data_IF_212144716575
#
_entry.id   IF_212144716575
#
_cell.length_a   1.000
_cell.length_b   1.000
_cell.length_c   1.000
_cell.angle_alpha   90.00
_cell.angle_beta   90.00
_cell.angle_gamma   90.00
#
_symmetry.space_group_name_H-M   'P 1'
#
loop_
_entity.id
_entity.type
_entity.pdbx_description
1 polymer ?
#
# COMPACT_ATOMS: atom_id res chain seq x y z
N UNK A 1 -36.21 -16.34 18.03
CA UNK A 1 -37.02 -17.09 17.28
C UNK A 1 -37.45 -15.98 16.06
N UNK A 2 -36.98 -16.22 15.12
CA UNK A 2 -37.48 -15.80 13.58
C UNK A 2 -36.60 -16.15 13.01
N UNK A 3 -37.11 -17.37 11.60
CA UNK A 3 -36.65 -17.96 10.68
C UNK A 3 -37.20 -16.83 9.56
N UNK A 4 -35.89 -16.80 8.87
CA UNK A 4 -36.32 -16.49 7.22
C UNK A 4 -36.15 -17.69 6.24
N UNK A 5 -36.73 -17.68 5.54
CA UNK A 5 -36.58 -19.16 4.49
C UNK A 5 -36.04 -18.36 3.69
N UNK A 6 -35.08 -19.70 2.41
CA UNK A 6 -34.54 -19.45 1.61
C UNK A 6 -35.82 -19.31 0.48
N UNK A 7 -35.65 -18.62 -0.36
CA UNK A 7 -35.80 -18.64 -1.86
C UNK A 7 -34.75 -19.13 -3.28
N UNK A 8 -34.46 -20.11 -3.53
CA UNK A 8 -33.72 -20.04 -4.98
C UNK A 8 -34.69 -19.68 -5.93
N UNK A 9 -34.26 -18.80 -6.94
CA UNK A 9 -34.74 -19.32 -8.11
C UNK A 9 -33.60 -19.61 -9.13
N UNK A 10 -33.93 -21.09 -9.76
CA UNK A 10 -33.11 -21.26 -11.23
C UNK A 10 -33.86 -21.30 -12.29
N UNK A 11 -32.74 -20.37 -13.34
CA UNK A 11 -33.87 -20.55 -14.52
C UNK A 11 -32.61 -21.05 -15.41
N UNK A 12 -33.28 -21.69 -16.19
CA UNK A 12 -32.79 -22.65 -17.03
C UNK A 12 -33.20 -21.60 -18.34
N UNK A 13 -31.86 -20.88 -19.14
CA UNK A 13 -32.10 -20.27 -20.67
C UNK A 13 -31.46 -21.70 -21.35
N UNK A 14 -32.11 -22.79 -22.41
CA UNK A 14 -32.08 -23.27 -23.35
C UNK A 14 -31.66 -22.47 -24.49
N UNK A 15 -30.45 -22.31 -25.56
CA UNK A 15 -30.24 -21.60 -26.18
C UNK A 15 -29.99 -22.83 -27.13
N UNK A 16 -30.62 -23.02 -28.77
CA UNK A 16 -30.29 -24.18 -29.02
C UNK A 16 -29.30 -23.46 -30.21
N UNK A 17 -28.48 -24.22 -30.94
CA UNK A 17 -27.48 -24.66 -31.74
C UNK A 17 -28.41 -25.08 -33.19
N UNK A 18 -28.71 -23.73 -34.15
CA UNK A 18 -29.22 -24.30 -35.28
C UNK A 18 -27.81 -24.77 -36.33
N UNK A 19 -27.86 -25.81 -37.21
CA UNK A 19 -26.62 -26.39 -37.66
C UNK A 19 -27.47 -26.22 -38.93
N UNK A 20 -26.35 -25.28 -39.48
CA UNK A 20 -27.00 -24.55 -41.01
C UNK A 20 -25.85 -25.58 -42.20
N UNK A 21 -26.56 -26.66 -42.68
CA UNK A 21 -26.08 -27.10 -43.36
C UNK A 21 -25.67 -26.19 -44.64
N UNK A 22 -24.44 -26.46 -45.04
CA UNK A 22 -24.22 -25.78 -46.27
C UNK A 22 -23.40 -26.72 -47.13
N UNK A 23 -23.80 -26.90 -48.47
CA UNK A 23 -23.57 -27.77 -49.95
C UNK A 23 -22.26 -27.59 -49.93
N UNK A 24 -22.00 -28.77 -50.77
CA UNK A 24 -20.11 -28.86 -50.77
C UNK A 24 -20.10 -28.29 -51.96
N UNK A 25 -19.06 -26.92 -51.75
CA UNK A 25 -18.13 -26.92 -53.05
C UNK A 25 -17.08 -27.14 -53.72
N UNK A 26 -16.89 -28.43 -54.37
CA UNK A 26 -15.70 -29.25 -55.12
C UNK A 26 -14.91 -28.26 -54.76
N UNK A 27 -13.63 -29.17 -53.74
CA UNK A 27 -11.96 -28.61 -53.25
C UNK A 27 -11.39 -29.36 -54.86
N UNK A 28 -10.71 -27.85 -55.56
CA UNK A 28 -9.61 -28.19 -56.34
C UNK A 28 -8.27 -28.56 -55.48
N UNK A 29 -7.76 -29.42 -56.80
CA UNK A 29 -6.13 -29.76 -56.08
C UNK A 29 -5.77 -28.69 -55.22
N UNK A 30 -5.82 -28.23 -53.86
CA UNK A 30 -4.87 -27.33 -52.92
C UNK A 30 -3.28 -27.30 -53.39
N UNK A 31 -3.26 -25.70 -53.75
CA UNK A 31 -1.96 -25.64 -54.03
C UNK A 31 -0.72 -25.55 -52.65
N UNK A 32 0.32 -26.87 -53.17
CA UNK A 32 1.14 -27.15 -51.98
C UNK A 32 1.98 -25.89 -51.12
N UNK A 33 1.41 -25.83 -50.39
CA UNK A 33 2.45 -24.79 -49.51
C UNK A 33 3.84 -24.72 -49.40
N UNK A 34 4.31 -23.72 -50.42
CA UNK A 34 5.79 -23.80 -50.50
C UNK A 34 6.12 -23.64 -49.01
N UNK A 35 6.60 -24.58 -48.25
CA UNK A 35 7.12 -23.96 -47.14
C UNK A 35 8.36 -23.06 -46.87
N UNK A 36 8.03 -21.97 -46.36
CA UNK A 36 9.14 -20.56 -46.24
C UNK A 36 10.35 -21.59 -45.89
N UNK A 37 11.79 -20.67 -45.90
CA UNK A 37 12.50 -20.86 -44.88
C UNK A 37 12.55 -20.45 -44.02
N UNK A 38 12.88 -20.87 -42.89
CA UNK A 38 12.71 -20.59 -41.23
C UNK A 38 13.30 -19.27 -41.30
N UNK A 39 12.51 -17.64 -40.50
CA UNK A 39 13.42 -16.75 -40.32
C UNK A 39 14.26 -16.77 -39.56
N UNK A 40 15.33 -16.96 -39.53
CA UNK A 40 16.20 -16.56 -38.26
C UNK A 40 16.33 -15.34 -37.48
N UNK A 41 14.92 -14.91 -36.84
CA UNK A 41 14.86 -13.69 -36.11
C UNK A 41 16.43 -13.55 -34.77
N UNK A 42 17.46 -13.15 -35.51
CA UNK A 42 17.98 -12.49 -34.37
C UNK A 42 17.61 -11.18 -33.32
N UNK A 43 16.38 -11.94 -32.75
CA UNK A 43 16.09 -11.38 -31.22
C UNK A 43 17.25 -10.70 -30.23
N UNK A 44 17.05 -9.32 -30.33
CA UNK A 44 18.21 -8.61 -29.20
C UNK A 44 17.93 -9.57 -27.91
N UNK A 45 19.12 -9.67 -27.53
CA UNK A 45 19.25 -9.98 -26.06
C UNK A 45 18.56 -9.83 -25.10
N UNK A 46 17.09 -10.56 -24.31
CA UNK A 46 16.32 -9.56 -23.21
C UNK A 46 17.75 -8.43 -22.41
N UNK A 47 17.19 -7.42 -22.20
CA UNK A 47 18.26 -6.71 -21.16
C UNK A 47 18.11 -7.37 -20.07
N UNK A 48 19.54 -7.48 -19.73
CA UNK A 48 19.49 -8.07 -18.26
C UNK A 48 19.02 -6.98 -17.15
N UNK A 49 17.82 -7.61 -16.70
CA UNK A 49 17.86 -6.60 -15.68
C UNK A 49 18.70 -7.00 -14.30
N UNK A 50 19.36 -5.80 -14.55
CA UNK A 50 20.81 -5.82 -13.36
C UNK A 50 19.90 -5.90 -12.42
N UNK A 51 20.45 -6.65 -11.31
CA UNK A 51 19.95 -6.63 -10.02
C UNK A 51 19.36 -5.38 -9.33
N UNK A 52 18.32 -4.69 -9.17
CA UNK A 52 18.66 -3.54 -8.92
C UNK A 52 18.98 -2.96 -7.54
N UNK A 53 20.14 -2.18 -7.62
CA UNK A 53 21.02 -1.82 -6.61
C UNK A 53 20.73 -1.07 -5.45
N UNK A 54 19.19 -1.53 -5.52
CA UNK A 54 18.08 -1.03 -4.05
C UNK A 54 18.38 -2.16 -3.04
N UNK A 55 18.87 -2.05 -2.05
CA UNK A 55 18.93 -3.14 -1.27
C UNK A 55 17.26 -3.95 -0.58
N UNK A 56 16.66 -4.75 -0.23
CA UNK A 56 15.14 -5.49 0.30
C UNK A 56 15.46 -4.24 1.64
N UNK A 57 16.41 -4.49 2.54
CA UNK A 57 16.59 -3.86 4.18
C UNK A 57 18.05 -3.11 4.26
N UNK A 58 18.04 -2.16 4.88
CA UNK A 58 19.62 -1.32 5.58
C UNK A 58 19.41 -2.14 6.38
N UNK A 59 21.69 -1.99 6.52
CA UNK A 59 22.22 -2.87 7.79
C UNK A 59 21.35 -2.06 9.05
N UNK A 60 20.72 -1.22 9.09
CA UNK A 60 19.85 -0.47 10.49
C UNK A 60 18.56 -1.36 10.63
N UNK A 61 18.00 -2.20 10.13
CA UNK A 61 16.73 -2.74 10.39
C UNK A 61 15.84 -2.06 9.17
N UNK A 62 16.22 -0.86 8.66
CA UNK A 62 15.00 -0.43 7.93
C UNK A 62 13.96 -1.48 6.49
N UNK A 63 13.38 -1.26 6.31
CA UNK A 63 12.97 -1.49 4.54
C UNK A 63 13.22 -0.30 3.83
N UNK A 64 13.01 -0.62 2.42
CA UNK A 64 12.95 0.03 1.25
C UNK A 64 11.43 -0.77 0.90
N UNK A 65 11.31 0.21 -0.04
CA UNK A 65 9.35 0.19 -0.88
C UNK A 65 9.60 -1.38 -1.31
N UNK A 66 10.81 -1.38 -1.99
CA UNK A 66 10.75 -2.69 -2.88
C UNK A 66 11.00 -3.94 -1.91
N UNK A 67 11.49 -3.94 -0.99
CA UNK A 67 11.72 -4.79 -0.07
C UNK A 67 10.20 -5.03 0.47
N UNK A 68 9.46 -4.24 1.35
CA UNK A 68 8.12 -4.62 1.57
C UNK A 68 6.95 -5.00 0.29
N UNK A 69 7.60 -4.56 -0.57
CA UNK A 69 6.79 -5.17 -1.67
C UNK A 69 6.75 -5.97 -2.00
N UNK A 70 8.04 -6.78 -2.24
CA UNK A 70 8.66 -8.62 -2.15
C UNK A 70 8.60 -9.30 -0.80
N UNK A 71 8.40 -8.36 0.18
CA UNK A 71 8.23 -9.33 1.34
C UNK A 71 6.74 -9.79 1.22
N UNK A 72 5.42 -8.69 0.81
CA UNK A 72 4.15 -8.56 0.71
C UNK A 72 4.15 -10.13 -0.88
N UNK A 73 4.60 -9.97 -1.87
CA UNK A 73 4.50 -11.00 -3.22
C UNK A 73 4.99 -12.18 -3.02
N UNK A 74 6.34 -12.39 -1.93
CA UNK A 74 6.77 -13.47 -1.98
C UNK A 74 6.59 -14.59 -0.41
N UNK A 75 6.11 -13.70 0.58
CA UNK A 75 5.79 -14.55 2.13
C UNK A 75 4.14 -14.67 2.00
N UNK A 76 3.91 -13.24 1.89
CA UNK A 76 2.66 -13.40 2.59
C UNK A 76 1.10 -13.57 1.29
N UNK A 77 1.48 -13.40 0.03
CA UNK A 77 0.25 -13.87 -0.63
C UNK A 77 0.76 -15.54 -0.73
N UNK A 78 1.82 -16.43 -0.11
CA UNK A 78 1.68 -17.67 -0.35
C UNK A 78 0.41 -18.09 0.86
N UNK A 79 0.15 -17.91 1.62
CA UNK A 79 -1.49 -18.08 2.91
C UNK A 79 -2.42 -18.69 1.64
N UNK A 80 -2.98 -19.45 1.73
CA UNK A 80 -4.18 -19.82 1.52
C UNK A 80 -5.35 -18.94 1.99
N UNK A 81 -6.30 -18.53 0.96
CA UNK A 81 -7.36 -17.58 1.73
C UNK A 81 -8.25 -18.64 2.69
N UNK A 82 -8.10 -17.16 3.88
CA UNK A 82 -8.99 -17.87 5.40
C UNK A 82 -7.71 -18.30 6.39
N UNK A 83 -6.61 -18.58 5.93
CA UNK A 83 -5.23 -18.63 6.97
C UNK A 83 -4.75 -17.56 7.53
N UNK A 84 -4.22 -18.26 8.65
CA UNK A 84 -3.17 -16.73 9.25
C UNK A 84 -1.69 -16.60 8.42
N UNK A 85 -1.53 -15.15 8.18
CA UNK A 85 -0.43 -14.49 7.34
C UNK A 85 0.67 -15.55 7.95
N UNK A 86 1.51 -16.10 6.75
CA UNK A 86 3.28 -16.67 7.37
C UNK A 86 3.74 -15.84 8.05
N UNK A 87 4.63 -16.80 8.17
CA UNK A 87 5.65 -16.08 9.60
C UNK A 87 6.39 -15.12 9.13
N UNK A 88 7.11 -14.39 9.19
CA UNK A 88 7.98 -13.72 8.11
C UNK A 88 7.05 -12.05 7.46
N UNK A 89 5.70 -12.40 7.70
CA UNK A 89 4.95 -11.20 6.46
C UNK A 89 4.76 -10.45 7.64
N UNK A 90 5.09 -9.31 6.24
CA UNK A 90 5.12 -7.80 7.35
C UNK A 90 3.98 -6.88 7.03
N UNK A 91 2.60 -7.35 6.25
CA UNK A 91 1.69 -7.20 6.56
C UNK A 91 0.47 -7.09 7.61
N UNK A 92 0.29 -6.09 8.20
CA UNK A 92 -0.07 -5.50 9.16
C UNK A 92 0.90 -5.48 10.46
N UNK A 93 1.92 -5.26 10.15
CA UNK A 93 3.04 -5.13 11.07
C UNK A 93 3.68 -3.53 11.24
N UNK A 94 4.10 -3.62 11.97
CA UNK A 94 4.92 -2.07 12.25
C UNK A 94 6.38 -2.29 11.84
N UNK A 95 6.62 -1.30 10.77
CA UNK A 95 8.02 -1.47 10.02
C UNK A 95 8.77 -0.19 10.13
N UNK A 96 10.23 -0.21 10.05
CA UNK A 96 10.87 1.33 9.84
C UNK A 96 11.18 1.05 8.49
N UNK A 97 10.50 2.19 7.77
CA UNK A 97 11.03 2.32 6.35
C UNK A 97 11.80 3.57 6.15
N UNK A 98 13.00 3.29 5.07
CA UNK A 98 13.47 4.57 5.10
C UNK A 98 13.20 4.65 3.22
N UNK A 99 12.65 5.94 3.24
CA UNK A 99 12.53 6.66 1.54
C UNK A 99 12.23 7.95 1.30
N UNK A 100 12.19 8.11 -0.07
CA UNK A 100 12.44 9.73 -0.29
C UNK A 100 11.08 9.81 -0.37
N UNK A 101 10.80 11.34 0.11
CA UNK A 101 9.52 12.14 -0.16
C UNK A 101 9.45 12.48 -1.80
N UNK A 102 8.32 12.11 -2.39
CA UNK A 102 7.94 12.26 -3.80
C UNK A 102 7.46 13.28 -3.77
N UNK A 103 6.16 13.64 -2.95
CA UNK A 103 5.01 14.59 -2.74
C UNK A 103 4.19 14.61 -1.87
N UNK A 104 4.02 15.81 -1.59
CA UNK A 104 2.96 16.12 -0.34
C UNK A 104 1.50 16.69 -0.75
N UNK A 105 0.36 15.57 -0.69
CA UNK A 105 -0.86 15.95 -0.90
C UNK A 105 -1.42 16.81 -0.54
N UNK A 106 -1.95 18.00 -1.55
CA UNK A 106 -2.26 19.58 -1.06
C UNK A 106 -3.73 19.32 -1.43
N UNK A 107 -4.82 19.67 -1.00
CA UNK A 107 -6.29 19.73 -1.15
C UNK A 107 -6.36 20.94 -2.55
N UNK A 108 -6.77 20.84 -3.64
CA UNK A 108 -7.18 21.86 -4.69
C UNK A 108 -7.60 23.42 -4.39
N UNK A 109 -7.24 24.28 -4.31
CA UNK A 109 -7.76 25.48 -3.92
C UNK A 109 -9.56 25.87 -4.70
N UNK A 110 -10.51 25.80 -3.76
CA UNK A 110 -11.32 25.90 -4.69
C UNK A 110 -11.76 27.43 -5.27
N UNK A 111 -12.15 27.64 -6.36
CA UNK A 111 -12.51 29.07 -6.70
C UNK A 111 -13.96 29.73 -6.42
N UNK A 112 -14.15 30.80 -5.86
CA UNK A 112 -15.21 31.47 -5.25
C UNK A 112 -16.68 31.25 -6.35
N UNK A 113 -17.52 30.38 -5.92
CA UNK A 113 -18.69 30.36 -6.50
C UNK A 113 -18.74 28.98 -7.46
N UNK A 114 -18.05 28.21 -7.66
CA UNK A 114 -17.86 26.76 -7.72
C UNK A 114 -18.09 25.87 -6.82
N UNK A 115 -19.04 25.23 -7.10
CA UNK A 115 -18.97 23.10 -6.08
C UNK A 115 -17.95 22.83 -6.57
N UNK A 116 -16.83 22.40 -5.48
CA UNK A 116 -15.67 21.29 -5.72
C UNK A 116 -15.53 20.27 -4.92
N UNK A 117 -15.11 19.36 -5.48
CA UNK A 117 -14.78 17.78 -5.24
C UNK A 117 -14.04 18.18 -3.45
N UNK A 118 -15.02 16.99 -2.45
CA UNK A 118 -14.55 17.38 -1.08
C UNK A 118 -12.67 16.89 -1.46
N UNK A 119 -12.17 17.40 -0.46
CA UNK A 119 -10.36 16.98 -0.15
C UNK A 119 -10.33 15.75 -0.03
N UNK A 120 -9.25 15.35 -0.47
CA UNK A 120 -8.87 13.61 0.04
C UNK A 120 -8.24 14.03 1.92
N UNK A 121 -7.77 12.91 2.40
CA UNK A 121 -7.59 13.04 3.49
C UNK A 121 -5.94 13.37 3.58
N UNK A 122 -5.16 14.02 4.02
CA UNK A 122 -4.05 14.51 3.77
C UNK A 122 -2.85 13.14 3.59
N UNK A 123 -2.28 12.66 3.07
CA UNK A 123 -1.24 11.81 2.39
C UNK A 123 -0.13 12.15 1.88
N UNK A 124 1.51 11.08 1.67
CA UNK A 124 2.05 12.21 0.67
C UNK A 124 2.84 10.19 0.41
N UNK A 125 3.51 10.38 -0.85
CA UNK A 125 3.97 9.49 -1.56
C UNK A 125 5.62 9.39 -1.27
N UNK A 126 6.13 8.14 -1.11
CA UNK A 126 7.42 8.16 -1.26
C UNK A 126 7.94 6.94 -2.38
N UNK A 127 9.17 7.42 -2.35
CA UNK A 127 10.12 6.46 -3.59
C UNK A 127 11.17 5.82 -2.69
N UNK A 128 11.86 5.05 -3.62
CA UNK A 128 13.11 4.08 -2.84
C UNK A 128 14.45 4.88 -3.87
N UNK A 129 13.86 6.22 -4.36
CA UNK A 129 14.70 6.90 -5.19
C UNK A 129 14.15 8.36 -5.26
N UNK A 130 14.46 9.73 -5.02
CA UNK A 130 14.11 10.55 -5.42
C UNK A 130 12.92 10.92 -6.84
N UNK A 131 13.89 10.34 -7.40
CA UNK A 131 13.63 10.15 -9.04
C UNK A 131 12.63 9.05 -9.24
N UNK A 132 11.93 8.56 -8.28
CA UNK A 132 10.54 7.51 -8.42
C UNK A 132 9.50 7.85 -8.55
N UNK A 133 9.12 7.01 -10.33
CA UNK A 133 7.18 7.50 -11.03
C UNK A 133 6.63 7.17 -10.12
N UNK A 134 5.56 7.86 -9.49
CA UNK A 134 3.98 8.17 -8.87
C UNK A 134 3.56 6.85 -8.93
N UNK A 135 3.72 5.62 -10.35
CA UNK A 135 3.14 4.41 -10.14
C UNK A 135 3.54 3.57 -9.33
N UNK A 136 4.60 3.71 -9.04
CA UNK A 136 5.80 2.76 -8.56
C UNK A 136 5.89 3.77 -6.92
N UNK A 137 5.11 4.73 -6.27
CA UNK A 137 5.01 4.67 -5.14
C UNK A 137 4.51 4.33 -4.00
N UNK A 138 4.93 4.37 -3.24
CA UNK A 138 4.32 4.09 -1.82
C UNK A 138 3.51 5.17 -0.72
N UNK A 139 2.14 4.92 -0.75
CA UNK A 139 1.61 5.95 -0.29
C UNK A 139 1.65 5.87 1.31
N UNK A 140 1.60 7.24 2.51
CA UNK A 140 1.54 7.05 2.98
C UNK A 140 -0.03 8.00 4.28
N UNK A 141 -0.75 7.25 4.59
CA UNK A 141 -1.53 8.01 5.36
C UNK A 141 -1.75 8.22 6.86
N UNK A 142 -3.21 8.87 7.47
CA UNK A 142 -3.30 8.85 8.62
C UNK A 142 -2.03 9.76 9.10
N UNK A 143 -1.40 10.95 8.54
CA UNK A 143 -0.17 10.99 9.40
C UNK A 143 -0.54 12.43 9.96
N UNK A 144 -1.38 13.03 9.77
CA UNK A 144 -2.07 14.38 10.18
C UNK A 144 -3.06 14.51 10.53
N UNK A 145 -3.56 15.01 12.13
CA UNK A 145 -4.61 15.09 12.74
C UNK A 145 -5.30 16.04 12.73
N UNK A 146 -6.69 16.43 12.46
CA UNK A 146 -7.78 17.71 11.76
C UNK A 146 -7.01 18.76 13.44
N UNK A 147 -6.68 19.92 12.66
CA UNK A 147 -5.75 21.22 13.63
C UNK A 147 -4.67 20.79 14.14
N UNK A 148 -3.95 19.76 13.45
CA UNK A 148 -2.57 19.57 13.73
C UNK A 148 -1.57 20.13 12.70
N UNK A 149 -0.57 21.03 12.93
CA UNK A 149 0.49 21.89 12.08
C UNK A 149 1.04 20.85 11.78
N UNK A 150 0.88 20.92 10.10
CA UNK A 150 1.73 19.87 9.19
C UNK A 150 3.30 19.97 9.72
N UNK A 151 3.80 18.50 9.38
CA UNK A 151 5.43 18.53 9.50
C UNK A 151 5.86 19.46 8.46
N UNK A 152 7.31 20.05 8.46
CA UNK A 152 8.22 20.69 7.93
C UNK A 152 8.92 19.49 7.50
N UNK A 153 8.11 18.87 5.57
CA UNK A 153 8.92 18.03 4.76
C UNK A 153 9.57 18.76 3.56
N UNK A 154 10.41 18.24 3.27
CA UNK A 154 11.55 18.63 1.31
C UNK A 154 11.10 17.24 0.93
N UNK A 155 10.38 17.44 -0.48
CA UNK A 155 10.28 17.07 -1.59
C UNK A 155 12.04 16.58 -1.91
N UNK A 156 11.89 15.32 -2.66
CA UNK A 156 13.17 14.88 -2.64
C UNK A 156 14.18 14.69 -1.61
N UNK A 157 14.12 14.69 -0.38
CA UNK A 157 14.81 14.39 0.90
C UNK A 157 14.02 13.02 1.39
N UNK A 158 15.59 12.22 1.88
CA UNK A 158 15.09 10.98 2.62
C UNK A 158 14.89 10.90 4.20
N UNK A 159 13.69 10.03 4.02
CA UNK A 159 12.89 9.79 5.70
C UNK A 159 13.18 8.52 6.63
N UNK A 160 13.11 8.50 7.34
CA UNK A 160 13.03 7.57 8.43
C UNK A 160 11.20 7.30 8.96
N UNK A 161 10.30 6.61 8.52
CA UNK A 161 9.20 6.57 9.10
C UNK A 161 8.74 5.03 9.73
N UNK A 162 8.53 5.40 10.74
CA UNK A 162 7.88 3.55 11.58
C UNK A 162 6.23 4.06 11.01
N UNK A 163 5.50 2.87 11.00
CA UNK A 163 4.05 2.55 10.32
C UNK A 163 3.80 1.33 10.10
N UNK A 164 2.79 0.99 10.28
CA UNK A 164 2.05 -0.46 9.92
C UNK A 164 1.68 -0.42 8.45
N UNK A 165 2.52 -1.65 8.02
CA UNK A 165 2.35 -2.10 6.46
C UNK A 165 1.19 -2.59 5.80
N UNK A 166 0.21 -1.92 5.37
CA UNK A 166 -1.13 -2.59 4.99
C UNK A 166 -1.67 -2.16 3.30
N UNK A 167 -2.69 -2.88 3.29
CA UNK A 167 -3.41 -2.81 1.88
C UNK A 167 -4.36 -1.64 2.37
N UNK A 168 -4.88 -1.87 3.80
CA UNK A 168 -6.59 -0.79 3.79
C UNK A 168 -5.91 -0.07 4.65
N UNK A 169 -6.27 1.13 4.70
CA UNK A 169 -6.13 2.17 6.43
C UNK A 169 -7.55 2.33 6.97
N UNK A 170 -7.75 2.47 8.07
CA UNK A 170 -8.61 2.88 9.05
C UNK A 170 -9.69 3.77 8.50
N UNK A 171 -8.61 5.13 7.72
CA UNK A 171 -9.59 6.55 7.10
C UNK A 171 -9.96 5.90 5.71
N UNK A 172 -9.99 4.36 5.04
CA UNK A 172 -10.50 3.93 4.16
C UNK A 172 -9.86 4.08 2.80
N UNK A 173 -8.41 4.17 2.89
CA UNK A 173 -7.62 4.34 1.76
C UNK A 173 -7.02 3.18 1.90
N UNK A 174 -7.78 2.54 0.70
CA UNK A 174 -6.66 0.72 -0.58
C UNK A 174 -5.46 1.15 -1.44
N UNK A 175 -4.78 0.28 -1.11
CA UNK A 175 -3.62 0.63 -2.25
C UNK A 175 -3.18 -1.33 -2.07
N UNK A 176 -3.54 -2.12 -3.30
CA UNK A 176 -3.34 -3.57 -3.77
C UNK A 176 -1.65 -3.42 -3.67
N UNK A 177 -0.63 -2.62 -3.74
CA UNK A 177 0.67 -2.99 -3.70
C UNK A 177 1.21 -2.63 -2.45
N UNK A 178 0.37 -2.23 -1.07
CA UNK A 178 0.67 -1.56 0.05
C UNK A 178 0.55 -0.38 0.33
N UNK A 179 0.52 0.16 1.58
CA UNK A 179 0.21 1.34 1.93
C UNK A 179 1.02 1.72 3.25
N UNK A 180 1.50 2.75 3.82
CA UNK A 180 1.91 2.54 5.13
C UNK A 180 0.51 3.56 5.91
N UNK A 181 -0.15 3.03 6.93
CA UNK A 181 -0.26 4.00 8.06
C UNK A 181 0.34 4.29 9.20
N UNK A 182 0.62 5.56 8.88
CA UNK A 182 1.70 6.62 9.23
C UNK A 182 1.53 5.98 11.28
N UNK A 183 2.73 5.64 11.43
CA UNK A 183 3.30 5.81 13.02
C UNK A 183 4.14 7.03 13.78
N UNK A 184 5.39 6.91 13.31
CA UNK A 184 6.00 8.15 13.66
C UNK A 184 7.30 8.78 12.58
N UNK A 185 7.51 9.78 12.62
CA UNK A 185 8.78 10.00 11.74
C UNK A 185 9.25 11.47 12.57
N UNK A 186 10.49 11.77 12.58
CA UNK A 186 11.23 13.35 12.43
C UNK A 186 10.83 13.90 11.16
N UNK A 187 10.60 15.74 11.48
CA UNK A 187 10.63 16.58 9.98
C UNK A 187 12.02 17.19 9.86
N UNK A 188 12.26 17.81 8.98
CA UNK A 188 13.55 18.65 8.72
C UNK A 188 13.70 20.15 9.63
N UNK A 189 12.93 20.07 10.70
CA UNK A 189 13.35 20.48 12.23
C UNK A 189 13.60 19.56 13.36
N UNK A 190 13.91 18.40 13.15
CA UNK A 190 13.92 17.26 14.12
C UNK A 190 12.59 16.91 15.11
N UNK A 191 11.93 17.83 14.48
CA UNK A 191 10.53 17.80 15.63
C UNK A 191 10.00 15.92 15.09
N UNK A 192 9.67 15.44 16.00
CA UNK A 192 9.20 14.01 16.60
C UNK A 192 7.69 14.28 16.25
N UNK A 193 7.18 13.92 14.85
CA UNK A 193 5.97 13.53 14.46
C UNK A 193 5.30 11.74 15.34
N UNK A 194 3.94 12.24 15.55
CA UNK A 194 3.60 10.74 16.05
C UNK A 194 1.91 10.86 15.45
N UNK A 195 1.29 9.09 15.63
CA UNK A 195 0.67 9.09 15.15
C UNK A 195 -0.63 9.98 16.28
N UNK A 196 -2.18 9.44 15.59
CA UNK A 196 -2.66 9.74 16.77
C UNK A 196 -2.99 8.63 17.72
N UNK A 197 -2.90 7.32 17.53
CA UNK A 197 -2.60 6.32 18.36
C UNK A 197 -1.40 6.54 19.45
N UNK A 198 -0.04 6.91 19.10
CA UNK A 198 1.07 7.02 19.78
C UNK A 198 0.77 8.20 20.99
N UNK A 199 -0.08 9.49 20.26
CA UNK A 199 0.21 10.78 21.17
C UNK A 199 -0.77 10.08 22.10
N UNK A 200 -2.24 9.66 21.82
CA UNK A 200 -3.06 9.07 23.24
C UNK A 200 -2.10 8.32 24.08
N UNK A 201 -1.40 7.39 23.48
CA UNK A 201 -0.63 6.36 24.38
C UNK A 201 0.43 7.31 25.33
N UNK A 202 1.11 8.33 24.88
CA UNK A 202 1.75 9.00 25.10
C UNK A 202 1.58 9.78 26.43
N UNK A 203 0.02 10.79 26.30
CA UNK A 203 -1.01 10.96 27.13
C UNK A 203 -1.23 10.46 28.48
N UNK A 204 -1.90 9.35 28.18
CA UNK A 204 -1.91 8.19 29.08
C UNK A 204 -0.66 7.91 29.67
N UNK A 205 0.35 7.96 29.34
CA UNK A 205 1.43 7.35 30.16
C UNK A 205 1.65 8.82 31.10
N UNK A 206 1.68 9.56 30.68
CA UNK A 206 1.97 11.15 31.23
C UNK A 206 1.98 11.24 31.98
N UNK A 207 0.05 10.76 32.36
CA UNK A 207 -1.01 11.41 33.34
C UNK A 207 -0.72 10.20 34.67
N UNK A 208 -0.58 8.63 34.46
CA UNK A 208 -0.34 7.75 34.91
C UNK A 208 1.64 8.45 36.02
N UNK A 209 2.07 9.00 35.02
CA UNK A 209 3.05 9.09 35.91
C UNK A 209 3.23 10.03 36.56
N UNK A 210 2.31 10.98 36.62
CA UNK A 210 2.20 12.35 37.45
C UNK A 210 1.32 11.98 38.54
N UNK A 211 0.05 10.44 38.35
CA UNK A 211 -0.74 10.37 39.58
C UNK A 211 0.53 9.53 40.80
N UNK A 212 1.26 8.87 39.74
CA UNK A 212 2.00 7.82 40.91
C UNK A 212 3.21 8.67 41.42
N UNK A 213 3.12 10.03 40.91
CA UNK A 213 3.90 11.04 41.77
C UNK A 213 3.76 11.93 42.80
N UNK A 214 2.59 11.73 42.72
CA UNK A 214 1.84 12.34 43.52
C UNK A 214 1.35 11.69 44.68
N UNK A 215 1.11 10.59 44.66
CA UNK A 215 1.07 9.26 45.27
C UNK A 215 2.26 8.95 46.30
N UNK A 216 3.21 9.36 45.54
CA UNK A 216 4.82 9.13 46.20
C UNK A 216 4.60 9.98 47.47
N UNK A 217 4.56 11.65 46.70
CA UNK A 217 4.95 12.61 47.99
C UNK A 217 3.86 12.89 49.09
N UNK A 218 2.44 12.08 49.14
CA UNK A 218 1.43 11.97 49.80
C UNK A 218 2.26 10.76 51.14
N UNK A 219 2.68 9.90 50.29
CA UNK A 219 3.14 9.08 51.35
C UNK A 219 4.48 9.79 52.17
N UNK A 220 5.29 9.99 51.98
CA UNK A 220 6.60 10.96 52.34
C UNK A 220 6.58 12.22 53.47
N UNK A 221 4.84 12.65 53.28
CA UNK A 221 4.18 13.37 54.28
C UNK A 221 3.56 12.98 55.54
N UNK A 222 3.23 11.68 54.88
CA UNK A 222 2.71 10.77 56.75
C UNK A 222 3.83 9.95 57.67
N UNK A 223 5.23 10.30 57.18
CA UNK A 223 6.32 10.15 58.33
C UNK A 223 6.83 11.06 58.69
#
# INVERSE_FOLDING_TARGET
MTRFVLFCAAVLGAAGCQSSNASGASMGPEPEAQALPPIKVDLPSPPSFAASDIPEKFPDGAYTIRGLRKNKTTICEKAAPGQPAPEGCLLNKDVKLRAFLLEVYQCPVCPKGQTCKLCDQPHFFLGDKADTKKEKALMVVDYLLPKQKAPVLTVGKQYDINGSFSINSPTGFGASDGLIVFGSMKDDKGTEFLSQAQQLQAKAMAGAAKEAAQLAKAKDKRH
#
